data_IF_344584898887
#
_entry.id   IF_344584898887
#
_cell.length_a   1.000
_cell.length_b   1.000
_cell.length_c   1.000
_cell.angle_alpha   90.00
_cell.angle_beta   90.00
_cell.angle_gamma   90.00
#
_symmetry.space_group_name_H-M   'P 1'
#
loop_
_entity.id
_entity.type
_entity.pdbx_description
1 polymer ?
#
# COMPACT_ATOMS: atom_id res chain seq x y z
N UNK A 1 -4.89 -24.79 -12.34
CA UNK A 1 -5.26 -23.59 -10.54
C UNK A 1 -4.80 -22.53 -11.54
N UNK A 2 -5.21 -21.47 -11.13
CA UNK A 2 -4.97 -19.88 -11.85
C UNK A 2 -4.34 -19.66 -10.29
N UNK A 3 -3.08 -18.70 -10.43
CA UNK A 3 -2.32 -18.54 -9.26
C UNK A 3 -3.17 -17.92 -8.42
N UNK A 4 -2.55 -17.88 -7.22
CA UNK A 4 -3.67 -17.15 -6.22
C UNK A 4 -3.06 -15.17 -6.14
N UNK A 5 -3.56 -14.54 -5.95
CA UNK A 5 -2.86 -13.05 -5.68
C UNK A 5 -4.11 -13.15 -4.91
N UNK A 6 -2.93 -11.85 -4.01
CA UNK A 6 -3.20 -11.46 -3.34
C UNK A 6 -3.33 -9.96 -2.93
N UNK A 7 -4.57 -8.71 -2.33
CA UNK A 7 -4.56 -7.36 -2.18
C UNK A 7 -4.94 -7.33 -1.24
N UNK A 8 -3.61 -5.76 -0.90
CA UNK A 8 -4.29 -4.89 0.37
C UNK A 8 -4.68 -4.32 -0.21
N UNK A 9 -5.43 -3.42 0.36
CA UNK A 9 -6.30 -1.99 0.39
C UNK A 9 -6.00 -1.17 1.72
N UNK A 10 -5.03 -0.25 1.39
CA UNK A 10 -5.08 0.78 2.99
C UNK A 10 -5.75 2.12 2.42
N UNK A 11 -6.51 2.10 3.13
CA UNK A 11 -7.79 3.48 3.14
C UNK A 11 -6.29 4.88 4.15
N UNK A 12 -6.58 5.94 3.38
CA UNK A 12 -5.80 7.05 3.60
C UNK A 12 -6.18 8.03 3.65
N UNK A 13 -6.10 8.79 4.95
CA UNK A 13 -6.14 10.64 4.70
C UNK A 13 -5.23 11.26 5.70
N UNK A 14 -4.43 11.89 5.00
CA UNK A 14 -3.17 12.41 6.08
C UNK A 14 -2.42 11.58 6.73
N UNK A 15 -1.84 10.66 6.31
CA UNK A 15 -1.13 9.51 6.97
C UNK A 15 0.47 9.55 6.63
N UNK A 16 1.09 10.57 6.10
CA UNK A 16 2.63 10.68 6.08
C UNK A 16 3.24 10.00 6.77
N UNK A 17 2.82 10.05 8.33
CA UNK A 17 3.58 9.76 9.36
C UNK A 17 4.18 7.90 9.63
N UNK A 18 3.03 7.50 9.66
CA UNK A 18 2.78 5.77 9.47
C UNK A 18 3.07 4.74 8.41
N UNK A 19 2.42 5.73 7.31
CA UNK A 19 1.99 4.92 6.04
C UNK A 19 2.87 4.17 5.73
N UNK A 20 4.41 4.60 5.11
CA UNK A 20 5.34 3.98 4.98
C UNK A 20 6.10 2.80 5.98
N UNK A 21 6.00 2.95 7.15
CA UNK A 21 6.40 1.65 8.16
C UNK A 21 5.19 0.78 7.99
N UNK A 22 4.13 0.74 8.05
CA UNK A 22 2.69 0.12 7.25
C UNK A 22 2.96 -0.84 6.00
N UNK A 23 2.98 0.01 4.75
CA UNK A 23 3.93 -0.48 3.30
C UNK A 23 4.89 -1.51 3.60
N UNK A 24 6.27 -1.05 4.11
CA UNK A 24 6.99 -2.34 4.36
C UNK A 24 6.78 -3.28 5.30
N UNK A 25 6.17 -2.43 6.52
CA UNK A 25 5.92 -4.23 7.16
C UNK A 25 4.94 -5.05 6.15
N UNK A 26 3.83 -4.74 5.37
CA UNK A 26 3.10 -5.72 4.50
C UNK A 26 4.02 -6.23 3.37
N UNK A 27 4.60 -5.58 2.57
CA UNK A 27 5.99 -6.06 2.17
C UNK A 27 7.21 -7.16 2.75
N UNK A 28 7.44 -7.25 3.90
CA UNK A 28 7.97 -7.80 4.56
C UNK A 28 7.19 -9.26 4.96
N UNK A 29 6.33 -9.35 5.08
CA UNK A 29 5.27 -9.98 5.50
C UNK A 29 4.74 -10.87 4.12
N UNK A 30 4.68 -10.45 2.92
CA UNK A 30 3.86 -10.54 2.15
C UNK A 30 5.09 -11.46 0.76
N UNK A 31 5.96 -10.92 1.32
CA UNK A 31 7.55 -11.45 0.36
C UNK A 31 7.51 -13.17 0.56
N UNK A 32 7.60 -12.62 2.02
CA UNK A 32 8.01 -14.06 2.93
C UNK A 32 6.90 -15.16 2.02
N UNK A 33 5.59 -15.26 1.62
CA UNK A 33 4.50 -16.31 1.95
C UNK A 33 4.79 -17.03 0.30
N UNK A 34 5.34 -16.74 -0.48
CA UNK A 34 5.33 -17.13 -1.95
C UNK A 34 4.01 -17.05 -2.77
N UNK A 35 3.18 -16.04 -2.11
CA UNK A 35 2.01 -15.47 -3.33
C UNK A 35 2.69 -14.19 -3.78
N UNK A 36 2.19 -14.02 -5.31
CA UNK A 36 1.92 -12.97 -6.03
C UNK A 36 0.55 -11.78 -5.15
N UNK A 37 1.62 -10.79 -4.80
CA UNK A 37 0.68 -9.55 -3.70
C UNK A 37 1.13 -8.37 -5.20
N UNK A 38 -0.27 -7.38 -4.43
CA UNK A 38 -0.37 -6.26 -4.70
C UNK A 38 -0.74 -5.52 -3.37
N UNK A 39 -0.33 -3.75 -3.51
CA UNK A 39 -0.50 -2.63 -2.52
C UNK A 39 -1.75 -2.10 -3.20
N UNK A 40 -2.60 -1.42 -2.92
CA UNK A 40 -3.34 -0.41 -3.10
C UNK A 40 -3.73 0.80 -2.18
N UNK A 41 -3.51 2.00 -2.19
CA UNK A 41 -3.55 2.88 -1.28
C UNK A 41 -4.63 4.14 -1.71
N UNK A 42 -6.13 3.90 -1.28
CA UNK A 42 -6.38 4.52 -1.50
C UNK A 42 -6.74 5.78 -0.78
N UNK A 43 -6.09 6.78 -1.24
CA UNK A 43 -6.08 8.12 -1.03
C UNK A 43 -7.21 9.45 -0.78
N UNK A 44 -8.13 9.92 0.53
CA UNK A 44 -9.29 10.54 0.48
C UNK A 44 -8.60 12.09 0.62
N UNK A 45 -8.65 12.40 -0.78
CA UNK A 45 -7.38 13.78 -0.33
C UNK A 45 -6.95 14.06 0.41
N UNK A 46 -6.22 13.82 0.69
CA UNK A 46 -4.95 13.93 1.36
C UNK A 46 -4.21 15.13 1.07
N UNK A 47 -3.81 16.16 2.39
CA UNK A 47 -3.05 17.39 1.72
C UNK A 47 -1.94 17.19 2.34
N UNK A 48 -1.16 16.18 2.89
CA UNK A 48 -0.19 16.14 3.31
C UNK A 48 0.89 15.13 2.25
N UNK A 49 2.13 14.57 2.91
CA UNK A 49 2.74 13.38 1.68
C UNK A 49 2.31 12.52 1.41
N UNK A 50 1.45 11.73 1.52
CA UNK A 50 0.46 10.17 2.26
C UNK A 50 0.54 9.82 0.49
N UNK A 51 0.36 10.59 -0.80
CA UNK A 51 0.12 9.82 -1.30
C UNK A 51 1.49 9.74 -2.03
N UNK A 52 2.26 10.79 -1.94
CA UNK A 52 3.95 10.45 -2.51
C UNK A 52 4.61 9.70 -1.56
N UNK A 53 4.44 9.50 -0.09
CA UNK A 53 5.01 7.72 0.45
C UNK A 53 4.89 6.57 -0.20
N UNK A 54 3.18 6.47 -0.69
CA UNK A 54 2.52 5.59 -0.92
C UNK A 54 3.29 5.20 -2.07
N UNK A 55 3.61 5.64 -3.24
CA UNK A 55 4.25 5.55 -4.38
C UNK A 55 5.67 5.38 -4.12
N UNK A 56 6.10 6.03 -3.66
CA UNK A 56 7.82 5.76 -3.09
C UNK A 56 8.01 4.00 -2.40
N UNK A 57 6.97 3.76 -1.48
CA UNK A 57 6.65 2.51 -1.43
C UNK A 57 6.24 1.39 -2.04
N UNK A 58 6.06 1.63 -3.32
CA UNK A 58 5.31 0.13 -4.35
C UNK A 58 4.24 -0.08 -4.48
N UNK A 59 3.21 1.18 -3.38
CA UNK A 59 1.92 0.72 -3.54
C UNK A 59 1.48 1.74 -4.63
N UNK A 60 0.25 1.54 -4.99
CA UNK A 60 -0.62 1.89 -6.38
C UNK A 60 -1.39 2.67 -5.65
N UNK A 61 -1.54 4.02 -6.18
CA UNK A 61 -2.08 5.07 -5.51
C UNK A 61 -3.31 5.29 -6.58
N UNK A 62 -4.52 5.13 -5.76
CA UNK A 62 -6.34 5.60 -6.14
C UNK A 62 -6.78 6.80 -5.62
N UNK A 63 -7.17 7.53 -5.69
CA UNK A 63 -7.80 8.91 -5.43
C UNK A 63 -8.99 8.45 -5.30
N UNK A 64 -10.07 9.05 -4.17
CA UNK A 64 -11.22 9.03 -3.84
C UNK A 64 -11.34 11.02 -3.81
#
# INVERSE_FOLDING_TARGET
MAPRKLCFVIPAHNEAVLLAATLRAIHAAASASAIDYEIVVVDDASTDATAQIANDCDARVIPV
#
